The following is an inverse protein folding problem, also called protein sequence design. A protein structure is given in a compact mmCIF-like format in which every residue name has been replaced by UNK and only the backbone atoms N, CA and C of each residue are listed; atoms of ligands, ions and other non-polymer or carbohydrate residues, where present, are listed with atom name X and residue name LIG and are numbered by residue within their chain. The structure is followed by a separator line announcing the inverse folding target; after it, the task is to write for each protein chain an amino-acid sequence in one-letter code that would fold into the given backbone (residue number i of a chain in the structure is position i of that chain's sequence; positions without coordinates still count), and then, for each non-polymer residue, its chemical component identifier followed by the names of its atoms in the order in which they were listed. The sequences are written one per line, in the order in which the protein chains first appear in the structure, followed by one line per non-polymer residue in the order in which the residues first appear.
data_IF_258878751364
#
_entry.id   IF_258878751364
#
_cell.length_a   1.000
_cell.length_b   1.000
_cell.length_c   1.000
_cell.angle_alpha   90.00
_cell.angle_beta   90.00
_cell.angle_gamma   90.00
#
_symmetry.space_group_name_H-M   'P 1'
#
loop_
_entity.id
_entity.type
_entity.pdbx_description
1 polymer ?
#
# COMPACT_ATOMS: atom_id res chain seq x y z
N UNK A 1 0.45 -22.36 -31.43
CA UNK A 1 2.13 -21.23 -31.00
C UNK A 1 2.43 -20.28 -31.58
N UNK A 2 1.52 -19.14 -31.68
CA UNK A 2 1.56 -17.97 -32.08
C UNK A 2 0.59 -17.33 -31.50
N UNK A 3 1.71 -16.01 -30.73
CA UNK A 3 1.11 -14.78 -29.81
C UNK A 3 1.46 -14.71 -28.88
N UNK A 4 2.43 -14.96 -28.02
CA UNK A 4 3.95 -14.72 -27.00
C UNK A 4 4.89 -13.86 -27.37
N UNK A 5 5.22 -13.90 -28.96
CA UNK A 5 6.60 -13.40 -29.21
C UNK A 5 6.65 -12.03 -29.21
N UNK A 6 5.48 -11.17 -29.86
CA UNK A 6 5.36 -9.69 -30.13
C UNK A 6 5.34 -8.85 -28.19
N UNK A 7 4.89 -9.42 -27.64
CA UNK A 7 4.81 -8.77 -25.92
C UNK A 7 5.93 -8.79 -25.25
N UNK A 8 6.95 -9.43 -25.55
CA UNK A 8 8.02 -9.48 -23.85
C UNK A 8 9.35 -8.39 -24.45
N UNK A 9 9.36 -7.92 -25.93
CA UNK A 9 10.50 -6.89 -25.82
C UNK A 9 10.01 -5.60 -25.58
N UNK A 10 8.91 -5.68 -25.80
CA UNK A 10 7.86 -3.81 -26.15
C UNK A 10 7.54 -3.65 -24.12
N UNK A 11 7.62 -4.58 -23.76
CA UNK A 11 7.15 -4.78 -22.42
C UNK A 11 8.29 -4.61 -21.47
N UNK A 12 9.56 -5.22 -22.25
CA UNK A 12 10.51 -5.02 -21.32
C UNK A 12 10.88 -3.56 -21.33
N UNK A 13 11.13 -3.08 -22.89
CA UNK A 13 11.60 -1.80 -22.30
C UNK A 13 10.81 -0.54 -22.17
N UNK A 14 9.07 -1.14 -22.13
CA UNK A 14 8.21 -0.17 -21.57
C UNK A 14 8.91 -0.28 -19.84
N UNK A 15 8.90 -1.24 -19.14
CA UNK A 15 9.25 -1.41 -17.48
C UNK A 15 10.59 -0.36 -17.58
N UNK A 16 11.36 -1.11 -18.49
CA UNK A 16 12.83 -0.63 -18.31
C UNK A 16 12.75 1.09 -18.16
N UNK A 17 11.83 1.62 -19.03
CA UNK A 17 11.88 3.04 -19.07
C UNK A 17 11.20 3.54 -17.84
N UNK A 18 9.87 2.88 -17.78
CA UNK A 18 8.98 3.19 -16.18
C UNK A 18 10.09 3.47 -15.30
N UNK A 19 10.90 2.10 -14.58
CA UNK A 19 12.21 2.20 -13.73
C UNK A 19 12.83 3.15 -13.80
N UNK A 20 13.57 3.52 -15.03
CA UNK A 20 14.54 4.77 -14.50
C UNK A 20 13.59 6.25 -14.88
N UNK A 21 12.51 6.21 -15.00
CA UNK A 21 11.49 7.25 -14.74
C UNK A 21 11.55 7.53 -13.25
N UNK A 22 11.01 6.25 -12.69
CA UNK A 22 11.16 6.35 -11.30
C UNK A 22 12.50 6.53 -10.23
N UNK A 23 13.20 6.07 -10.51
CA UNK A 23 14.51 6.22 -10.44
C UNK A 23 14.93 7.82 -9.91
N UNK A 24 14.65 8.50 -11.57
CA UNK A 24 14.68 9.92 -12.02
C UNK A 24 14.04 10.64 -10.23
N UNK A 25 12.82 10.04 -10.49
CA UNK A 25 11.82 10.68 -9.33
C UNK A 25 12.57 10.57 -8.02
N UNK A 26 13.72 9.85 -7.79
CA UNK A 26 14.07 9.82 -6.18
C UNK A 26 15.09 11.73 -6.17
N UNK A 27 15.36 11.73 -7.30
CA UNK A 27 16.62 12.80 -7.30
C UNK A 27 15.78 13.90 -6.49
N UNK A 28 16.09 15.10 -5.94
CA UNK A 28 15.32 16.13 -5.01
C UNK A 28 14.90 17.59 -6.23
N UNK A 29 13.94 17.67 -5.93
CA UNK A 29 13.67 19.18 -6.23
C UNK A 29 13.62 20.67 -5.94
N UNK A 30 13.73 21.97 -6.70
CA UNK A 30 13.85 22.92 -5.99
C UNK A 30 12.21 23.32 -6.16
N UNK A 31 11.38 23.49 -4.90
CA UNK A 31 10.01 23.72 -4.91
C UNK A 31 9.97 24.92 -4.04
N UNK A 32 9.28 25.89 -4.30
CA UNK A 32 8.98 27.51 -3.61
C UNK A 32 10.37 27.55 -2.59
N UNK A 33 11.57 27.28 -3.34
CA UNK A 33 12.88 27.66 -3.07
C UNK A 33 13.33 27.00 -1.83
N UNK A 34 12.52 25.67 -1.66
CA UNK A 34 13.01 24.68 -0.59
C UNK A 34 13.77 23.09 -2.08
N UNK A 35 14.59 22.69 -1.50
CA UNK A 35 15.02 21.18 -2.15
C UNK A 35 14.16 20.47 -1.36
N UNK A 36 13.55 19.73 -2.17
CA UNK A 36 12.49 19.10 -1.48
C UNK A 36 12.31 17.48 -2.13
N UNK A 37 11.60 16.51 -1.89
CA UNK A 37 11.66 14.75 -2.59
C UNK A 37 11.38 15.06 -4.05
N UNK A 38 11.79 14.62 -5.31
CA UNK A 38 11.39 14.55 -6.33
C UNK A 38 9.95 14.22 -6.76
N UNK A 39 9.17 13.49 -5.41
CA UNK A 39 7.38 13.45 -5.67
C UNK A 39 6.65 13.98 -4.97
N UNK A 40 7.18 15.40 -4.73
CA UNK A 40 6.14 16.38 -4.44
C UNK A 40 5.11 16.61 -5.89
N UNK A 41 3.37 16.62 -5.42
CA UNK A 41 2.68 16.63 -6.29
C UNK A 41 2.18 18.26 -6.00
N UNK A 42 2.23 18.51 -7.51
CA UNK A 42 1.92 20.26 -7.36
C UNK A 42 0.52 19.98 -7.59
N UNK A 43 -0.35 21.08 -6.75
CA UNK A 43 -1.51 21.19 -6.55
C UNK A 43 -2.09 21.95 -7.80
N UNK A 44 -1.42 22.77 -8.93
CA UNK A 44 -2.31 22.76 -10.12
C UNK A 44 -2.08 22.27 -10.95
N UNK A 45 -1.81 20.47 -10.82
CA UNK A 45 -2.06 19.44 -12.06
C UNK A 45 -3.79 19.31 -11.85
N UNK A 46 -4.16 19.28 -12.96
CA UNK A 46 -5.52 19.04 -13.39
C UNK A 46 -6.24 17.30 -12.54
N UNK A 47 -5.35 16.86 -12.26
CA UNK A 47 -5.87 15.36 -11.74
C UNK A 47 -5.84 15.24 -10.11
N UNK A 48 -5.12 16.72 -9.76
CA UNK A 48 -5.48 16.62 -8.51
C UNK A 48 -6.89 17.04 -8.17
N UNK A 49 -7.65 16.47 -6.93
CA UNK A 49 -8.96 16.74 -6.81
C UNK A 49 -8.99 18.09 -6.18
N UNK A 50 -10.19 18.81 -6.58
CA UNK A 50 -10.53 20.26 -5.73
C UNK A 50 -10.28 20.48 -4.26
N UNK A 51 -10.69 19.38 -3.28
CA UNK A 51 -10.92 18.98 -2.39
C UNK A 51 -8.89 18.72 -1.20
N UNK A 52 -8.32 17.85 -2.10
CA UNK A 52 -7.05 17.87 -1.90
C UNK A 52 -6.01 19.34 -2.42
N UNK A 53 -6.40 20.16 -3.23
CA UNK A 53 -5.84 21.68 -3.65
C UNK A 53 -6.52 22.25 -2.43
N UNK A 54 -7.47 22.25 -1.62
CA UNK A 54 -7.87 22.98 -0.55
C UNK A 54 -7.40 22.62 0.73
N UNK A 55 -6.42 21.34 0.89
CA UNK A 55 -6.23 21.19 2.17
C UNK A 55 -4.55 21.05 1.90
N UNK A 56 -3.86 21.10 0.78
CA UNK A 56 -2.20 21.25 0.55
C UNK A 56 -2.17 22.42 -0.58
N UNK A 57 -2.74 23.78 -0.47
CA UNK A 57 -2.08 24.66 -1.31
C UNK A 57 -1.36 24.92 -1.91
N UNK A 58 0.21 24.64 -0.70
CA UNK A 58 1.45 24.49 -2.05
C UNK A 58 2.09 22.92 -1.98
N UNK A 59 1.05 21.95 -2.39
CA UNK A 59 1.37 20.73 -2.49
C UNK A 59 1.17 19.88 -1.33
N UNK A 60 2.00 18.49 -1.67
CA UNK A 60 2.08 17.13 -0.71
C UNK A 60 2.72 16.12 -1.06
N UNK A 61 3.08 15.20 -0.51
CA UNK A 61 3.92 14.30 -0.61
C UNK A 61 3.25 12.82 -0.04
N UNK A 62 2.77 11.53 -0.90
CA UNK A 62 1.07 10.72 -0.66
C UNK A 62 2.91 9.56 -0.35
N UNK A 63 1.82 8.88 1.10
CA UNK A 63 2.79 7.79 1.68
C UNK A 63 2.10 6.61 1.19
N UNK A 64 0.68 6.77 0.25
CA UNK A 64 0.18 5.48 -0.02
C UNK A 64 1.09 4.52 -1.16
N UNK A 65 0.51 3.06 -1.00
CA UNK A 65 1.17 2.16 -2.07
C UNK A 65 -0.06 3.02 -3.21
N UNK A 66 -1.26 3.25 -3.29
CA UNK A 66 -1.84 3.33 -4.58
C UNK A 66 -1.61 4.57 -5.25
N UNK A 67 -1.31 5.62 -4.72
CA UNK A 67 -1.46 6.98 -4.86
C UNK A 67 0.32 8.24 -4.72
N UNK A 68 0.52 7.33 -3.87
CA UNK A 68 2.13 8.04 -3.33
C UNK A 68 3.35 7.03 -3.55
N UNK A 69 4.47 6.99 -2.75
CA UNK A 69 5.56 6.86 -3.01
C UNK A 69 5.92 5.48 -3.07
N UNK A 70 5.00 4.70 -1.75
CA UNK A 70 5.33 3.48 -1.85
C UNK A 70 4.72 2.72 -2.90
N UNK A 71 4.16 2.82 -3.80
CA UNK A 71 4.21 2.49 -5.09
C UNK A 71 5.36 2.58 -5.51
N UNK A 72 5.97 3.39 -6.33
CA UNK A 72 6.90 3.22 -7.09
C UNK A 72 8.00 2.66 -6.52
N UNK A 73 8.33 2.92 -5.16
CA UNK A 73 9.36 1.98 -4.06
C UNK A 73 8.90 0.35 -3.85
N UNK A 74 7.78 -0.45 -4.10
CA UNK A 74 7.09 -1.74 -4.13
C UNK A 74 7.50 -2.41 -5.54
N UNK A 75 7.47 -1.52 -6.30
CA UNK A 75 7.41 -1.74 -7.88
C UNK A 75 9.22 -1.75 -8.27
N UNK A 76 10.05 -0.90 -7.71
CA UNK A 76 11.10 -1.05 -7.79
C UNK A 76 11.91 -2.43 -7.02
N UNK A 77 11.42 -2.62 -6.12
CA UNK A 77 11.76 -3.81 -5.19
C UNK A 77 11.68 -5.02 -5.88
N UNK A 78 9.96 -5.17 -6.48
CA UNK A 78 9.45 -6.10 -6.98
C UNK A 78 10.64 -6.43 -8.41
N UNK A 79 10.88 -5.82 -8.92
CA UNK A 79 11.66 -5.35 -10.09
C UNK A 79 12.86 -6.05 -10.15
N UNK A 80 13.67 -5.39 -8.98
CA UNK A 80 14.88 -5.55 -8.39
C UNK A 80 15.00 -7.26 -8.17
N UNK A 81 14.19 -7.68 -7.10
CA UNK A 81 14.01 -9.46 -7.26
C UNK A 81 14.01 -10.35 -8.13
N UNK A 82 12.88 -10.02 -9.60
CA UNK A 82 12.77 -10.25 -10.85
C UNK A 82 13.96 -10.19 -11.37
N UNK A 83 15.05 -9.03 -11.17
CA UNK A 83 16.32 -9.43 -11.65
C UNK A 83 15.97 -7.88 -12.70
N UNK A 84 15.39 -7.18 -12.88
CA UNK A 84 14.83 -5.82 -13.70
C UNK A 84 15.86 -4.84 -13.14
N UNK A 85 17.04 -4.44 -13.61
CA UNK A 85 17.81 -3.54 -12.65
C UNK A 85 18.07 -2.47 -14.41
N UNK A 86 17.76 -1.22 -13.55
CA UNK A 86 18.53 0.06 -14.33
C UNK A 86 19.51 0.84 -13.34
N UNK A 87 20.35 1.45 -13.80
CA UNK A 87 21.06 2.45 -13.00
C UNK A 87 21.11 3.13 -11.64
N UNK A 88 21.50 3.58 -10.78
CA UNK A 88 20.97 4.08 -9.58
C UNK A 88 20.05 3.78 -8.85
N UNK A 89 19.47 2.08 -9.10
CA UNK A 89 18.16 1.95 -8.70
C UNK A 89 18.34 1.42 -7.27
N UNK A 90 19.26 0.84 -6.75
CA UNK A 90 19.50 1.03 -5.03
C UNK A 90 19.11 2.04 -4.46
N UNK A 91 19.85 2.98 -5.05
CA UNK A 91 19.83 4.09 -4.43
C UNK A 91 18.87 5.10 -4.57
N UNK A 92 18.18 4.64 -4.92
CA UNK A 92 16.70 5.21 -5.68
C UNK A 92 15.98 4.53 -4.37
N UNK A 93 15.91 3.29 -4.44
CA UNK A 93 14.72 3.04 -3.57
C UNK A 93 15.48 3.26 -2.14
N UNK A 94 16.63 3.02 -1.71
CA UNK A 94 17.05 3.54 -0.29
C UNK A 94 16.73 5.09 -0.03
N UNK A 95 16.38 5.88 -1.44
CA UNK A 95 16.07 7.39 -1.09
C UNK A 95 14.60 7.51 -0.70
N UNK A 96 13.94 6.74 -1.01
CA UNK A 96 12.42 6.74 -1.00
C UNK A 96 11.86 5.78 0.57
N UNK A 97 13.10 4.91 0.96
CA UNK A 97 12.81 4.05 1.77
C UNK A 97 13.18 4.69 3.52
N UNK A 98 14.14 5.47 3.34
CA UNK A 98 14.40 6.19 4.24
C UNK A 98 13.81 7.62 4.52
N UNK A 99 13.23 8.15 3.75
CA UNK A 99 12.04 8.82 3.69
C UNK A 99 10.88 8.61 4.38
N UNK A 100 9.97 7.25 3.59
CA UNK A 100 9.09 6.79 4.43
C UNK A 100 9.47 6.46 6.43
N UNK A 101 10.66 6.22 6.62
CA UNK A 101 10.83 6.00 7.38
C UNK A 101 10.68 7.30 8.70
N UNK A 102 11.47 8.28 7.94
CA UNK A 102 10.80 9.55 8.57
C UNK A 102 10.17 10.03 8.80
N UNK A 103 9.30 9.46 7.60
CA UNK A 103 8.09 9.92 8.11
C UNK A 103 6.92 9.09 9.12
N UNK A 104 7.54 8.48 9.98
CA UNK A 104 6.81 7.38 10.46
C UNK A 104 6.46 7.82 12.22
N UNK A 105 5.38 7.77 12.23
CA UNK A 105 4.75 8.03 13.50
C UNK A 105 4.69 7.13 14.79
N UNK A 106 4.38 7.58 16.15
CA UNK A 106 4.37 6.68 16.69
C UNK A 106 2.67 6.71 17.76
N UNK A 107 1.58 6.31 17.76
CA UNK A 107 0.73 6.70 18.98
C UNK A 107 0.01 5.52 19.95
N UNK A 108 -0.97 6.02 20.34
CA UNK A 108 -1.91 4.81 21.19
C UNK A 108 -1.14 3.27 21.00
N UNK A 109 -2.23 3.02 19.63
CA UNK A 109 -1.72 1.91 19.13
C UNK A 109 -0.82 1.46 18.17
N UNK A 110 0.18 2.49 18.55
CA UNK A 110 1.49 2.08 17.77
C UNK A 110 1.66 2.53 16.53
N UNK A 111 2.64 2.00 15.63
CA UNK A 111 3.26 2.56 14.68
C UNK A 111 2.56 3.18 13.10
N UNK A 112 2.52 3.71 12.83
CA UNK A 112 1.33 4.36 12.28
C UNK A 112 1.94 5.42 11.29
N UNK A 113 1.69 5.85 9.39
CA UNK A 113 2.25 6.85 8.62
C UNK A 113 1.08 7.07 8.39
N UNK A 114 1.27 9.22 8.76
CA UNK A 114 0.30 9.81 7.77
C UNK A 114 0.48 9.67 6.28
N UNK A 115 -1.06 9.72 5.53
CA UNK A 115 -1.34 9.39 4.10
C UNK A 115 -0.74 10.46 3.55
N UNK A 116 -0.58 11.09 3.88
CA UNK A 116 -0.24 12.18 3.06
C UNK A 116 0.95 12.89 3.84
N UNK A 117 1.94 13.82 3.26
CA UNK A 117 2.50 15.10 3.79
C UNK A 117 2.59 16.66 3.57
N UNK A 118 1.99 17.45 4.03
CA UNK A 118 2.20 18.65 3.55
C UNK A 118 3.24 19.07 2.86
N UNK A 119 3.68 19.82 2.39
CA UNK A 119 4.72 20.99 2.07
C UNK A 119 5.44 21.34 3.23
N UNK A 120 4.36 22.51 4.24
CA UNK A 120 5.28 22.77 5.10
C UNK A 120 5.54 21.88 6.19
N UNK A 121 4.76 20.89 6.53
CA UNK A 121 5.59 19.65 6.91
C UNK A 121 6.65 19.11 6.54
N UNK A 122 7.16 19.31 5.19
CA UNK A 122 8.19 18.55 4.79
C UNK A 122 9.45 19.42 5.13
N UNK A 123 8.99 20.79 5.03
CA UNK A 123 10.14 22.03 4.86
C UNK A 123 9.92 22.23 6.29
N UNK A 124 9.75 21.96 7.23
CA UNK A 124 9.75 22.66 8.77
C UNK A 124 9.06 23.86 8.95
N UNK A 125 8.08 24.64 7.86
CA UNK A 125 7.54 26.07 7.65
C UNK A 125 5.99 25.58 8.37
N UNK A 126 5.80 24.42 8.95
CA UNK A 126 4.53 24.17 9.63
C UNK A 126 4.20 24.91 11.07
N UNK A 127 3.35 25.57 10.89
CA UNK A 127 3.12 26.64 12.53
C UNK A 127 2.40 26.08 13.28
N UNK A 128 1.89 24.68 13.00
CA UNK A 128 1.17 24.13 14.11
C UNK A 128 1.41 22.46 13.89
N UNK A 129 1.32 21.81 14.54
CA UNK A 129 1.01 20.12 14.18
C UNK A 129 0.32 19.87 13.59
N UNK A 130 0.14 18.82 12.24
CA UNK A 130 -0.85 18.71 11.29
C UNK A 130 -1.80 18.01 11.74
N UNK A 131 -3.28 18.71 12.02
CA UNK A 131 -4.20 17.81 12.57
C UNK A 131 -3.85 16.20 12.45
N UNK A 132 -3.93 15.63 13.88
CA UNK A 132 -3.96 14.16 13.82
C UNK A 132 -5.27 13.65 12.87
N UNK A 133 -4.64 13.66 11.91
CA UNK A 133 -5.85 12.70 11.13
C UNK A 133 -5.55 10.99 11.62
N UNK A 134 -6.96 10.67 12.04
CA UNK A 134 -7.12 9.25 12.46
C UNK A 134 -5.93 8.31 11.68
N UNK A 135 -5.02 7.45 12.49
CA UNK A 135 -3.93 6.67 11.59
C UNK A 135 -4.92 5.41 11.06
N UNK A 136 -4.50 5.52 9.34
CA UNK A 136 -5.56 4.08 8.50
C UNK A 136 -4.34 2.82 8.82
N UNK A 137 -5.16 2.14 8.46
CA UNK A 137 -4.70 0.67 8.49
C UNK A 137 -5.07 0.31 7.22
N UNK A 138 -5.78 0.69 6.34
CA UNK A 138 -5.89 0.29 4.71
C UNK A 138 -4.14 0.12 4.27
N UNK A 139 -4.56 -0.91 2.78
CA UNK A 139 -3.89 -1.03 1.76
C UNK A 139 -3.25 0.07 1.14
N UNK A 140 -4.45 0.60 0.37
CA UNK A 140 -3.97 2.16 -0.55
C UNK A 140 -3.56 3.19 0.08
N UNK A 141 -3.77 3.78 1.82
CA UNK A 141 -3.25 4.90 2.34
C UNK A 141 -2.50 4.39 3.51
N UNK A 142 -2.55 3.32 4.18
CA UNK A 142 -2.72 3.40 5.29
C UNK A 142 -1.17 2.40 5.98
N UNK A 143 -1.27 2.40 7.00
CA UNK A 143 -0.28 1.28 7.36
C UNK A 143 0.37 0.20 6.94
N UNK A 144 -0.94 -0.65 6.60
CA UNK A 144 -0.72 -2.46 5.80
C UNK A 144 -0.04 -1.99 4.27
N UNK A 145 -0.39 -1.24 3.28
CA UNK A 145 0.52 -0.97 2.16
C UNK A 145 1.76 -0.52 2.70
N UNK A 146 2.03 0.61 3.51
CA UNK A 146 3.51 1.09 3.71
C UNK A 146 4.44 -0.38 4.26
N UNK A 147 3.33 -0.35 5.40
CA UNK A 147 4.77 -1.86 6.07
C UNK A 147 4.75 -3.08 4.83
N UNK A 148 4.28 -3.51 3.39
CA UNK A 148 4.46 -4.53 2.38
C UNK A 148 5.50 -3.37 1.90
N UNK A 149 5.19 -2.27 1.38
CA UNK A 149 6.49 -1.86 0.49
C UNK A 149 7.89 -1.45 1.29
N UNK A 150 7.86 -1.14 2.94
CA UNK A 150 9.22 -1.41 3.37
C UNK A 150 9.84 -2.56 3.10
N UNK A 151 8.92 -3.77 4.06
CA UNK A 151 9.42 -5.15 3.87
C UNK A 151 10.03 -6.01 2.10
N UNK A 152 9.24 -5.32 1.21
CA UNK A 152 9.75 -5.68 -0.10
C UNK A 152 11.39 -4.56 -0.29
N UNK A 153 11.16 -3.60 0.26
CA UNK A 153 12.74 -2.62 0.02
C UNK A 153 13.50 -3.29 1.24
N UNK A 154 12.97 -3.52 2.00
CA UNK A 154 14.43 -4.22 3.02
C UNK A 154 14.88 -5.37 2.33
N UNK A 155 13.92 -6.28 1.83
CA UNK A 155 14.23 -7.66 1.22
C UNK A 155 15.69 -7.48 -0.34
N UNK A 156 14.93 -5.97 -1.29
CA UNK A 156 15.89 -5.93 -2.12
C UNK A 156 16.97 -5.14 -1.84
N UNK A 157 17.46 -4.60 -0.64
CA UNK A 157 18.33 -3.39 -0.37
C UNK A 157 19.06 -4.47 0.74
N UNK A 158 18.46 -6.27 1.05
CA UNK A 158 19.34 -6.27 2.18
C UNK A 158 19.31 -5.90 3.37
N UNK A 159 18.57 -4.92 3.83
CA UNK A 159 18.39 -4.05 4.72
C UNK A 159 17.24 -5.15 5.97
N UNK A 160 18.00 -5.54 6.80
CA UNK A 160 16.39 -6.11 7.96
C UNK A 160 15.55 -5.15 9.09
N UNK A 161 16.43 -3.74 8.84
CA UNK A 161 15.89 -2.89 9.72
C UNK A 161 14.61 -2.93 9.17
N UNK A 162 14.95 -1.80 7.89
CA UNK A 162 13.22 -2.08 7.28
C UNK A 162 12.33 -3.10 7.07
N UNK A 163 12.64 -3.79 6.54
CA UNK A 163 11.66 -5.50 7.05
C UNK A 163 11.15 -5.60 8.26
N UNK A 164 11.82 -5.51 9.48
CA UNK A 164 11.25 -5.26 11.19
C UNK A 164 10.47 -4.56 11.17
N UNK A 165 10.85 -3.19 10.61
CA UNK A 165 9.80 -1.93 10.91
C UNK A 165 8.66 -2.09 10.29
N UNK A 166 8.52 -2.89 9.33
CA UNK A 166 7.24 -3.27 8.35
C UNK A 166 6.49 -4.15 9.25
N UNK A 167 6.47 -5.05 9.72
CA UNK A 167 6.60 -5.87 9.95
C UNK A 167 5.85 -5.61 11.89
N UNK A 168 6.70 -4.39 12.23
CA UNK A 168 5.80 -3.96 13.40
C UNK A 168 4.84 -3.22 13.47
N UNK A 169 4.75 -2.48 12.04
CA UNK A 169 4.00 -1.83 11.58
C UNK A 169 2.55 -2.89 11.51
N UNK A 170 2.65 -3.58 10.71
CA UNK A 170 1.58 -4.76 10.74
C UNK A 170 1.22 -5.03 12.14
N UNK A 171 2.34 -5.86 12.70
CA UNK A 171 1.56 -6.02 15.10
C UNK A 171 1.16 -4.78 15.12
N UNK A 172 1.46 -3.37 14.69
CA UNK A 172 0.43 -2.00 15.48
C UNK A 172 -1.10 -2.01 14.70
N UNK A 173 -1.06 -2.39 13.26
CA UNK A 173 -2.29 -2.46 13.10
C UNK A 173 -3.01 -4.18 13.00
N UNK A 174 -2.48 -4.67 13.61
CA UNK A 174 -2.97 -5.76 14.32
C UNK A 174 -3.78 -5.60 15.86
N UNK A 175 -3.35 -4.70 16.27
CA UNK A 175 -3.48 -4.16 17.62
C UNK A 175 -5.04 -3.23 17.65
N UNK A 176 -5.32 -2.77 16.73
CA UNK A 176 -6.60 -1.98 16.26
C UNK A 176 -7.98 -2.98 16.02
N UNK A 177 -8.76 -2.83 16.62
CA UNK A 177 -9.84 -3.32 16.60
C UNK A 177 -10.04 -2.93 14.79
N UNK A 178 -10.28 -4.26 14.19
CA UNK A 178 -10.80 -4.82 12.79
C UNK A 178 -12.12 -5.90 12.33
N UNK A 179 -13.03 -4.96 13.50
CA UNK A 179 -13.97 -6.02 13.14
C UNK A 179 -15.02 -4.92 12.31
N UNK A 180 -16.31 -5.34 12.69
CA UNK A 180 -17.09 -4.86 11.35
C UNK A 180 -17.58 -3.49 11.71
N UNK A 181 -17.89 -3.39 13.33
CA UNK A 181 -17.91 -2.28 14.02
C UNK A 181 -16.76 -1.07 13.64
N UNK A 182 -15.36 -1.53 13.35
CA UNK A 182 -14.78 -0.74 13.56
C UNK A 182 -14.30 -0.19 12.31
N UNK A 183 -14.22 -1.46 11.50
CA UNK A 183 -13.64 -1.54 9.74
C UNK A 183 -14.75 -1.76 8.92
N UNK A 184 -15.95 -1.42 8.48
CA UNK A 184 -16.83 -1.95 8.12
C UNK A 184 -16.71 -2.07 6.34
N UNK A 185 -15.63 -1.83 6.27
CA UNK A 185 -15.74 -2.17 4.93
C UNK A 185 -14.95 -3.19 4.58
N UNK A 186 -15.04 -4.14 3.66
CA UNK A 186 -14.98 -5.64 3.79
C UNK A 186 -13.98 -5.42 2.22
N UNK A 187 -14.17 -4.79 1.74
CA UNK A 187 -13.37 -4.69 0.31
C UNK A 187 -11.86 -4.36 0.59
N UNK A 188 -11.22 -4.56 -0.77
CA UNK A 188 -10.20 -4.87 -1.00
C UNK A 188 -9.09 -3.23 -0.75
N UNK A 189 -9.69 -2.50 -1.04
CA UNK A 189 -8.70 -0.73 -1.82
C UNK A 189 -8.62 -0.39 -0.23
N UNK A 190 -9.44 -0.48 0.55
CA UNK A 190 -9.59 0.51 1.59
C UNK A 190 -10.11 -0.65 3.24
N UNK A 191 -10.48 -1.63 3.15
CA UNK A 191 -11.33 -2.75 3.74
C UNK A 191 -10.49 -3.78 4.29
N UNK A 192 -10.77 -4.48 5.23
CA UNK A 192 -10.26 -5.43 5.60
C UNK A 192 -9.57 -6.54 4.96
N UNK A 193 -9.96 -6.67 3.77
CA UNK A 193 -9.22 -7.33 2.65
C UNK A 193 -7.73 -7.11 2.25
N UNK A 194 -7.97 -5.94 1.97
CA UNK A 194 -6.22 -5.77 1.41
C UNK A 194 -5.61 -5.37 2.64
N UNK A 195 -5.83 -5.28 4.24
CA UNK A 195 -5.09 -5.68 5.09
C UNK A 195 -4.53 -7.20 5.50
N UNK A 196 -5.56 -7.82 5.23
CA UNK A 196 -5.46 -9.67 4.90
C UNK A 196 -4.52 -10.13 4.06
N UNK A 197 -4.91 -9.29 3.08
CA UNK A 197 -3.43 -10.06 1.84
C UNK A 197 -2.19 -9.54 1.94
N UNK A 198 -2.27 -8.39 2.47
CA UNK A 198 -0.77 -7.82 3.39
C UNK A 198 -0.11 -8.83 4.26
N UNK A 199 -1.21 -8.84 4.79
CA UNK A 199 -0.49 -9.95 6.43
C UNK A 199 0.16 -11.17 5.98
N UNK A 200 -1.02 -11.97 4.93
CA UNK A 200 -0.88 -12.82 4.46
C UNK A 200 0.87 -12.98 3.66
N UNK A 201 0.93 -11.90 2.77
CA UNK A 201 2.09 -12.08 1.83
C UNK A 201 3.52 -12.24 2.76
N UNK A 202 3.55 -11.41 3.68
CA UNK A 202 4.02 -10.37 5.34
C UNK A 202 4.64 -12.45 5.72
N UNK A 203 3.77 -12.86 6.06
CA UNK A 203 3.58 -13.72 6.50
C UNK A 203 4.15 -15.04 6.10
N UNK A 204 3.80 -15.23 4.98
CA UNK A 204 4.68 -16.04 3.96
C UNK A 204 6.01 -16.17 3.62
N UNK A 205 6.29 -14.79 3.74
CA UNK A 205 8.01 -14.50 3.23
C UNK A 205 8.85 -14.32 4.84
N UNK A 206 8.05 -14.68 5.97
CA UNK A 206 8.75 -13.76 7.09
C UNK A 206 8.26 -15.27 8.21
N UNK A 207 7.76 -16.33 8.00
CA UNK A 207 7.17 -17.33 8.74
C UNK A 207 6.91 -16.83 10.35
N UNK A 208 6.46 -15.51 10.18
CA UNK A 208 6.55 -15.41 11.78
C UNK A 208 5.04 -15.57 12.36
N UNK A 209 4.71 -16.45 13.35
CA UNK A 209 3.46 -17.02 13.76
C UNK A 209 2.67 -15.99 13.76
N UNK A 210 2.86 -14.81 14.49
CA UNK A 210 1.50 -13.84 14.93
C UNK A 210 1.26 -12.78 13.97
N UNK A 211 1.99 -13.20 12.71
CA UNK A 211 1.49 -12.78 11.63
C UNK A 211 0.42 -13.09 10.91
N UNK A 212 0.16 -14.59 10.81
CA UNK A 212 -0.48 -15.73 10.55
C UNK A 212 -1.88 -15.54 11.71
N UNK A 213 -1.32 -15.31 13.05
CA UNK A 213 -2.27 -15.21 13.87
C UNK A 213 -3.45 -13.91 13.87
N UNK A 214 -2.83 -13.05 12.82
CA UNK A 214 -3.56 -12.00 13.04
C UNK A 214 -4.31 -11.91 11.43
N UNK A 215 -4.30 -12.69 10.87
CA UNK A 215 -4.21 -12.98 9.48
C UNK A 215 -5.49 -14.11 9.55
N UNK A 216 -5.39 -14.91 10.44
CA UNK A 216 -6.46 -16.00 10.75
C UNK A 216 -7.63 -15.67 11.66
N UNK A 217 -7.47 -14.67 12.33
CA UNK A 217 -8.48 -13.47 13.31
C UNK A 217 -9.52 -12.76 11.78
N UNK A 218 -8.60 -12.40 10.96
CA UNK A 218 -9.00 -11.40 9.81
C UNK A 218 -9.83 -11.99 8.91
N UNK A 219 -9.55 -12.86 8.64
CA UNK A 219 -9.92 -13.91 7.55
C UNK A 219 -11.67 -14.39 8.12
N UNK A 220 -11.34 -15.19 9.34
CA UNK A 220 -12.55 -15.15 10.31
C UNK A 220 -13.24 -14.54 10.35
N UNK A 221 -13.12 -12.89 10.23
CA UNK A 221 -13.99 -11.96 10.70
C UNK A 221 -14.97 -11.81 9.06
N UNK A 222 -13.78 -11.51 7.77
CA UNK A 222 -14.37 -11.37 6.41
C UNK A 222 -15.35 -12.54 6.21
N UNK A 223 -15.20 -14.04 6.53
CA UNK A 223 -15.77 -15.09 5.90
C UNK A 223 -17.28 -14.36 6.94
N UNK A 224 -17.12 -14.20 8.37
CA UNK A 224 -18.17 -14.20 8.77
C UNK A 224 -19.30 -12.96 8.25
N UNK A 225 -18.01 -11.96 7.63
CA UNK A 225 -19.32 -11.24 6.94
C UNK A 225 -20.17 -10.93 6.15
N UNK A 226 -20.02 -12.11 5.25
CA UNK A 226 -20.92 -12.43 4.02
C UNK A 226 -22.56 -12.77 4.14
N UNK A 227 -23.31 -11.48 3.81
CA UNK A 227 -24.44 -11.60 3.88
C UNK A 227 -25.39 -12.65 2.62
N UNK A 228 -25.95 -13.59 2.45
CA UNK A 228 -26.33 -14.59 1.48
C UNK A 228 -27.63 -14.22 1.11
N UNK A 229 -28.35 -12.87 1.98
CA UNK A 229 -29.23 -12.09 0.76
C UNK A 229 -29.20 -10.78 0.30
N UNK A 230 -27.35 -10.76 -0.34
CA UNK A 230 -26.89 -9.79 -0.95
C UNK A 230 -26.75 -10.58 -2.27
N UNK A 231 -26.72 -9.87 -3.35
CA UNK A 231 -26.24 -9.99 -4.60
C UNK A 231 -25.13 -10.91 -4.54
N UNK A 232 -24.09 -9.96 -4.10
CA UNK A 232 -22.45 -10.78 -3.69
C UNK A 232 -22.06 -10.82 -2.40
N UNK A 233 -23.00 -11.10 -1.51
CA UNK A 233 -22.37 -11.56 0.04
C UNK A 233 -21.81 -10.65 0.44
N UNK A 234 -20.98 -9.01 -0.45
CA UNK A 234 -20.05 -8.83 0.43
C UNK A 234 -20.99 -6.97 -0.34
N UNK A 235 -21.55 -5.84 0.44
CA UNK A 235 -21.68 -4.39 0.05
C UNK A 235 -20.35 -3.59 0.68
N UNK A 236 -20.26 -2.77 -0.47
CA UNK A 236 -19.11 -1.42 -0.40
C UNK A 236 -19.52 -0.35 0.61
N UNK A 237 -19.59 0.12 1.45
CA UNK A 237 -19.81 0.81 2.21
C UNK A 237 -19.75 2.59 1.66
N UNK A 238 -20.54 3.39 1.11
CA UNK A 238 -20.10 4.43 0.92
C UNK A 238 -19.81 5.93 1.46
N UNK A 239 -19.37 5.20 2.97
CA UNK A 239 -18.42 6.28 4.19
C UNK A 239 -18.19 5.35 4.84
N UNK A 240 -17.18 6.10 5.54
CA UNK A 240 -16.38 5.19 6.46
C UNK A 240 -17.51 5.00 7.70
N UNK A 241 -18.73 5.99 7.95
CA UNK A 241 -19.54 5.53 9.05
C UNK A 241 -20.11 4.59 9.17
N UNK A 242 -20.55 3.83 10.64
CA UNK A 242 -21.45 2.64 10.98
C UNK A 242 -22.44 2.72 10.44
N UNK A 243 -22.96 2.06 9.72
CA UNK A 243 -24.93 2.03 8.97
C UNK A 243 -24.28 2.79 8.04
N UNK A 244 -23.27 2.96 7.26
CA UNK A 244 -23.69 3.81 5.82
C UNK A 244 -24.36 3.21 4.71
N UNK A 245 -25.24 4.04 3.94
CA UNK A 245 -25.39 2.73 2.54
C UNK A 245 -24.41 2.44 2.00
N UNK A 246 -24.74 1.21 1.45
CA UNK A 246 -23.67 0.34 0.84
C UNK A 246 -24.42 0.14 -0.55
N UNK A 247 -23.30 -0.41 -1.34
CA UNK A 247 -23.76 -0.48 -2.94
C UNK A 247 -23.36 -2.01 -3.25
N UNK A 248 -24.13 -3.05 -4.05
CA UNK A 248 -23.31 -3.95 -4.56
C UNK A 248 -22.07 -3.63 -5.85
N UNK A 249 -21.18 -4.21 -5.41
CA UNK A 249 -19.99 -4.47 -6.29
C UNK A 249 -19.29 -5.34 -6.67
N UNK A 250 -19.31 -5.99 -7.97
CA UNK A 250 -19.11 -7.54 -8.18
C UNK A 250 -17.22 -6.80 -8.48
N UNK A 251 -16.56 -5.87 -8.15
CA UNK A 251 -15.23 -5.40 -9.03
C UNK A 251 -14.26 -6.00 -8.01
N UNK A 252 -12.95 -5.92 -8.80
CA UNK A 252 -11.98 -6.18 -7.69
C UNK A 252 -11.73 -4.91 -6.18
N UNK A 253 -11.10 -4.02 -6.67
CA UNK A 253 -10.80 -2.87 -5.37
C UNK A 253 -11.70 -2.88 -4.32
N UNK A 254 -13.41 -2.46 -5.11
CA UNK A 254 -14.13 -1.98 -4.42
C UNK A 254 -16.00 -3.35 -4.06
N UNK A 255 -15.02 -4.31 -4.36
CA UNK A 255 -15.98 -5.63 -4.91
C UNK A 255 -16.11 -6.69 -3.92
N UNK A 256 -16.83 -7.54 -4.14
CA UNK A 256 -17.09 -8.87 -3.59
C UNK A 256 -15.70 -9.74 -4.35
N UNK A 257 -15.60 -9.87 -5.35
CA UNK A 257 -14.05 -10.56 -6.11
C UNK A 257 -12.90 -9.84 -5.85
N UNK A 258 -13.01 -9.03 -5.20
CA UNK A 258 -11.52 -8.94 -4.42
C UNK A 258 -11.51 -9.75 -2.97
N UNK A 259 -12.63 -9.28 -2.16
CA UNK A 259 -13.00 -10.37 -0.82
C UNK A 259 -12.74 -11.77 -1.36
N UNK A 260 -13.15 -12.07 -2.29
CA UNK A 260 -12.82 -13.46 -2.73
C UNK A 260 -11.98 -14.09 -2.75
N UNK A 261 -11.25 -13.44 -3.68
CA UNK A 261 -9.83 -13.69 -4.22
C UNK A 261 -8.84 -13.60 -3.25
N UNK A 262 -8.73 -12.65 -2.18
CA UNK A 262 -8.19 -12.42 -0.48
C UNK A 262 -8.70 -13.45 -0.01
N UNK A 263 -9.71 -14.64 0.12
CA UNK A 263 -9.83 -15.30 1.02
C UNK A 263 -9.73 -16.18 0.37
N UNK A 264 -9.33 -16.73 -0.62
CA UNK A 264 -8.59 -17.69 -1.56
C UNK A 264 -7.33 -17.86 -1.65
N UNK A 265 -6.48 -16.78 -1.79
CA UNK A 265 -5.19 -16.58 -1.22
C UNK A 265 -4.83 -16.54 -0.18
N UNK A 266 -5.68 -16.23 0.79
CA UNK A 266 -5.15 -16.91 2.28
C UNK A 266 -5.14 -17.98 2.44
N UNK A 267 -6.30 -19.26 1.92
CA UNK A 267 -6.64 -20.48 2.18
C UNK A 267 -5.48 -21.39 1.63
N UNK A 268 -5.19 -20.82 0.14
CA UNK A 268 -3.57 -21.62 -0.45
C UNK A 268 -2.52 -21.31 0.32
N UNK A 269 -2.01 -19.70 0.77
CA UNK A 269 -0.81 -19.83 1.73
C UNK A 269 -1.00 -20.36 2.58
N UNK A 270 -2.16 -20.58 3.73
CA UNK A 270 -2.05 -21.99 4.87
C UNK A 270 -2.33 -22.97 4.17
N UNK A 271 -2.46 -23.58 3.39
CA UNK A 271 -1.90 -25.17 2.96
C UNK A 271 -1.07 -25.05 1.84
N UNK A 272 0.23 -23.76 2.31
CA UNK A 272 1.73 -23.64 1.99
C UNK A 272 1.77 -23.96 0.34
N UNK A 273 0.48 -23.71 -0.33
CA UNK A 273 0.61 -23.22 -1.23
C UNK A 273 1.69 -21.84 -1.81
N UNK A 274 2.63 -21.97 -2.75
CA UNK A 274 3.14 -20.57 -2.87
C UNK A 274 2.27 -19.66 -4.75
N UNK A 275 2.49 -18.61 -4.36
CA UNK A 275 1.70 -18.26 -5.61
C UNK A 275 2.55 -18.25 -7.11
N UNK A 276 1.61 -18.73 -8.02
CA UNK A 276 2.86 -18.34 -9.71
C UNK A 276 3.32 -17.19 -9.49
N UNK A 277 4.13 -17.68 -10.66
CA UNK A 277 5.06 -15.90 -11.34
C UNK A 277 3.87 -15.39 -12.14
N UNK A 278 3.21 -14.31 -11.49
CA UNK A 278 2.04 -13.77 -11.97
C UNK A 278 0.72 -13.81 -11.64
N UNK A 279 0.35 -13.35 -10.51
CA UNK A 279 -1.08 -13.92 -9.63
C UNK A 279 -2.16 -12.39 -9.80
N UNK A 280 -2.99 -12.55 -9.48
CA UNK A 280 -4.25 -11.04 -9.51
C UNK A 280 -3.93 -10.01 -8.51
N UNK A 281 -2.70 -10.39 -8.05
CA UNK A 281 -2.39 -9.61 -6.69
C UNK A 281 -0.71 -8.53 -7.42
N UNK A 282 -0.29 -9.02 -8.17
CA UNK A 282 0.46 -8.49 -9.01
C UNK A 282 0.38 -7.05 -9.10
N UNK A 283 -1.43 -6.51 -10.13
CA UNK A 283 -0.97 -5.63 -9.92
C UNK A 283 -1.34 -4.49 -9.20
N UNK A 284 -1.23 -5.03 -7.62
CA UNK A 284 -1.21 -4.87 -6.41
C UNK A 284 -0.35 -4.25 -5.74
N UNK A 285 1.16 -4.97 -6.20
CA UNK A 285 2.29 -4.29 -6.04
C UNK A 285 2.29 -5.03 -4.31
N UNK A 286 1.56 -6.47 -4.42
CA UNK A 286 1.86 -7.92 -3.09
C UNK A 286 2.72 -8.92 -3.35
N UNK A 287 2.63 -9.45 -4.56
CA UNK A 287 3.29 -10.51 -4.94
C UNK A 287 4.69 -11.08 -4.10
#
# INVERSE_FOLDING_TARGET
MAGAALGHAESSDALRNVLALLVEMARPILVHGEWVPGWWTDPGLDLVPEADRAVYPLGEFNLGIAHGICGPLSLLALAHQAGHVVPDMLDAMRTMADWVMRKRRVGEQGTYWPGRVSFEDETGRSRSPAASIAPRSDWCYGAAGVARALQLAGRSLGDPDLTEVGIDAMRSVFQRPYGRAEMPDATFCHGRAGVLLTAVRMAADTGYPELWEGADRLATSLARSFDPTTPFGYRYPLSPAVDAPAVDEPGLLQGAAGVALTLLSYVDARGGKRPDHSTWDTALLMA
#
